data_IF_337336765816
#
_entry.id   IF_337336765816
#
_cell.length_a   1.000
_cell.length_b   1.000
_cell.length_c   1.000
_cell.angle_alpha   90.00
_cell.angle_beta   90.00
_cell.angle_gamma   90.00
#
_symmetry.space_group_name_H-M   'P 1'
#
loop_
_entity.id
_entity.type
_entity.pdbx_description
1 polymer ?
#
# COMPACT_ATOMS: atom_id res chain seq x y z
N UNK A 1 18.31 -0.57 0.85
CA UNK A 1 17.58 0.31 0.81
C UNK A 1 16.57 0.11 -0.73
N UNK A 2 15.17 -0.59 -0.52
CA UNK A 2 14.83 -0.24 -1.58
C UNK A 2 14.35 1.01 -2.28
N UNK A 3 14.48 1.49 -3.51
CA UNK A 3 14.39 2.51 -4.17
C UNK A 3 12.81 3.21 -4.42
N UNK A 4 12.16 4.39 -4.41
CA UNK A 4 11.06 4.43 -4.71
C UNK A 4 10.59 3.87 -5.78
N UNK A 5 11.13 3.47 -6.91
CA UNK A 5 11.00 2.69 -7.96
C UNK A 5 10.24 1.55 -7.74
N UNK A 6 11.34 0.50 -6.48
CA UNK A 6 11.43 -0.49 -6.33
C UNK A 6 9.61 -0.94 -5.51
N UNK A 7 9.49 0.64 -4.43
CA UNK A 7 8.72 0.42 -3.38
C UNK A 7 7.37 0.44 -4.53
N UNK A 8 7.05 1.14 -5.47
CA UNK A 8 5.85 1.19 -6.33
C UNK A 8 5.59 0.06 -6.94
N UNK A 9 6.55 -0.52 -7.34
CA UNK A 9 6.88 -1.92 -8.08
C UNK A 9 6.11 -2.92 -7.18
N UNK A 10 6.28 -2.92 -6.28
CA UNK A 10 6.46 -3.88 -4.74
C UNK A 10 4.88 -3.95 -4.68
N UNK A 11 4.37 -2.09 -4.44
CA UNK A 11 2.72 -2.32 -4.47
C UNK A 11 2.02 -3.08 -5.49
N UNK A 12 2.79 -2.99 -6.86
CA UNK A 12 1.78 -3.45 -7.81
C UNK A 12 1.25 -5.04 -7.72
N UNK A 13 2.54 -5.29 -7.08
CA UNK A 13 2.54 -6.95 -6.90
C UNK A 13 1.22 -7.24 -6.13
N UNK A 14 0.90 -6.95 -5.01
CA UNK A 14 -0.60 -6.49 -3.99
C UNK A 14 -1.44 -6.29 -4.77
N UNK A 15 -1.38 -4.91 -5.93
CA UNK A 15 -2.63 -4.81 -6.88
C UNK A 15 -3.05 -5.87 -8.07
N UNK A 16 -2.04 -7.05 -8.20
CA UNK A 16 -2.33 -7.94 -9.06
C UNK A 16 -2.62 -7.37 -10.43
N UNK A 17 -1.85 -6.19 -10.65
CA UNK A 17 -1.85 -5.61 -12.01
C UNK A 17 -2.97 -4.39 -12.13
N UNK A 18 -3.75 -4.28 -11.45
CA UNK A 18 -4.60 -3.76 -11.44
C UNK A 18 -4.11 -1.94 -11.37
N UNK A 19 -4.74 -1.05 -12.18
CA UNK A 19 -3.73 0.02 -12.32
C UNK A 19 -3.82 0.87 -10.93
N UNK A 20 -2.80 1.91 -10.55
CA UNK A 20 -3.05 2.67 -9.61
C UNK A 20 -3.43 4.36 -9.51
N UNK A 21 -4.49 4.85 -9.08
CA UNK A 21 -5.10 5.97 -9.59
C UNK A 21 -4.26 6.88 -8.33
N UNK A 22 -3.90 8.27 -8.90
CA UNK A 22 -3.71 9.27 -7.84
C UNK A 22 -4.87 9.86 -7.39
N UNK A 23 -5.45 9.67 -5.59
CA UNK A 23 -6.77 10.39 -5.38
C UNK A 23 -6.56 11.65 -4.66
N UNK A 24 -5.12 11.77 -4.17
CA UNK A 24 -4.24 13.30 -3.93
C UNK A 24 -3.23 13.34 -3.81
N UNK A 25 -2.44 14.25 -3.66
CA UNK A 25 -1.10 14.48 -3.57
C UNK A 25 -0.43 12.99 -3.22
N UNK A 26 0.32 12.07 -3.39
CA UNK A 26 1.22 11.32 -2.33
C UNK A 26 0.68 10.18 -1.72
N UNK A 27 -0.72 10.27 -2.77
CA UNK A 27 -2.04 8.56 -2.06
C UNK A 27 -2.32 8.28 -3.78
N UNK A 28 -2.37 6.99 -3.96
CA UNK A 28 -2.36 6.38 -4.71
C UNK A 28 -3.12 5.33 -4.24
N UNK A 29 -4.30 4.36 -5.13
CA UNK A 29 -5.08 3.22 -4.85
C UNK A 29 -5.45 2.40 -6.00
N UNK A 30 -5.62 1.24 -5.56
CA UNK A 30 -5.56 0.25 -6.72
C UNK A 30 -6.89 -0.48 -6.04
N UNK A 31 -7.65 -0.96 -6.68
CA UNK A 31 -8.37 -2.38 -6.23
C UNK A 31 -8.30 -3.53 -7.27
N UNK A 32 -7.95 -4.40 -6.40
CA UNK A 32 -7.23 -5.77 -7.81
C UNK A 32 -8.72 -6.76 -7.61
N UNK A 33 -8.55 -7.48 -8.75
CA UNK A 33 -9.68 -8.45 -9.25
C UNK A 33 -10.38 -9.26 -8.09
N UNK A 34 -9.45 -9.41 -6.80
CA UNK A 34 -9.86 -10.68 -5.69
C UNK A 34 -10.45 -9.61 -4.71
N UNK A 35 -10.76 -8.34 -4.57
CA UNK A 35 -11.42 -7.37 -4.03
C UNK A 35 -10.21 -6.79 -2.51
N UNK A 36 -8.92 -7.13 -2.91
CA UNK A 36 -7.72 -6.41 -2.03
C UNK A 36 -8.22 -4.97 -2.62
N UNK A 37 -7.81 -4.06 -1.63
CA UNK A 37 -7.60 -2.66 -1.83
C UNK A 37 -5.98 -2.19 -1.40
N UNK A 38 -5.29 -2.06 -2.25
CA UNK A 38 -3.95 -1.70 -2.19
C UNK A 38 -3.98 0.26 -2.20
N UNK A 39 -3.70 0.62 -1.31
CA UNK A 39 -3.55 1.87 -0.82
C UNK A 39 -1.70 2.39 -0.67
N UNK A 40 -1.05 2.89 -2.07
CA UNK A 40 0.46 3.44 -1.82
C UNK A 40 0.42 5.18 -1.47
N UNK A 41 0.98 5.47 -0.19
CA UNK A 41 1.21 6.61 0.04
C UNK A 41 2.65 7.24 1.03
N UNK A 42 2.84 7.87 0.31
CA UNK A 42 3.91 9.14 1.09
C UNK A 42 4.10 10.11 1.87
N UNK A 43 2.61 9.91 2.02
CA UNK A 43 2.23 10.69 3.31
C UNK A 43 1.21 10.12 4.24
N UNK A 44 1.97 10.63 5.91
CA UNK A 44 1.13 9.80 6.98
C UNK A 44 0.91 10.51 8.08
N UNK A 45 -0.41 10.81 8.66
CA UNK A 45 -0.07 11.42 10.05
C UNK A 45 0.87 11.24 11.29
N UNK A 46 1.08 9.45 10.75
CA UNK A 46 2.31 9.54 11.60
C UNK A 46 3.72 9.18 11.12
N UNK A 47 4.12 10.23 10.26
CA UNK A 47 5.26 10.37 9.64
C UNK A 47 6.23 10.78 10.33
N UNK A 48 6.33 11.78 11.25
CA UNK A 48 7.33 12.41 11.98
C UNK A 48 7.47 11.38 13.27
N UNK A 49 6.57 10.14 13.49
CA UNK A 49 7.14 8.89 14.55
C UNK A 49 7.85 7.81 14.08
N UNK A 50 7.40 7.54 12.59
CA UNK A 50 7.55 6.39 11.68
C UNK A 50 8.97 6.54 10.70
N UNK A 51 9.15 7.64 10.54
CA UNK A 51 10.19 8.67 9.55
C UNK A 51 9.48 7.67 8.02
N UNK A 52 8.26 7.11 7.63
CA UNK A 52 8.64 6.38 6.78
C UNK A 52 8.31 7.05 4.89
N UNK A 53 9.18 6.75 4.56
CA UNK A 53 9.25 7.92 3.00
C UNK A 53 7.95 7.10 2.39
N UNK A 54 7.53 5.56 2.60
CA UNK A 54 6.24 5.21 2.07
C UNK A 54 5.49 4.23 2.89
N UNK A 55 4.40 3.99 2.99
CA UNK A 55 3.70 3.15 3.74
C UNK A 55 2.39 2.80 2.64
N UNK A 56 2.55 0.98 2.29
CA UNK A 56 1.38 0.43 1.33
C UNK A 56 0.44 -0.60 2.39
N UNK A 57 -0.65 0.13 2.50
CA UNK A 57 -1.80 -0.76 2.83
C UNK A 57 -2.59 -1.36 2.43
N UNK A 58 -2.64 -2.59 2.68
CA UNK A 58 -3.18 -3.81 2.41
C UNK A 58 -4.45 -3.82 3.07
N UNK A 59 -5.69 -3.67 2.07
CA UNK A 59 -7.40 -4.50 3.00
C UNK A 59 -7.89 -4.96 1.93
N UNK A 60 -8.79 -6.06 2.88
CA UNK A 60 -9.70 -7.09 2.10
C UNK A 60 -9.25 -7.74 1.51
N UNK A 61 -8.31 -8.50 1.66
CA UNK A 61 -7.06 -9.45 0.73
C UNK A 61 -8.13 -11.03 1.33
N UNK A 62 -8.11 -11.50 0.20
CA UNK A 62 -8.53 -12.88 0.92
C UNK A 62 -7.98 -13.65 1.99
N UNK A 63 -6.47 -13.68 1.41
CA UNK A 63 -5.79 -14.72 2.21
C UNK A 63 -5.42 -13.93 3.55
N UNK A 64 -5.29 -12.94 3.43
CA UNK A 64 -4.87 -11.83 4.94
C UNK A 64 -6.17 -12.14 5.62
N UNK A 65 -6.98 -11.81 5.34
CA UNK A 65 -8.41 -11.94 6.49
C UNK A 65 -8.36 -13.70 6.90
N UNK A 66 -7.95 -14.46 7.01
CA UNK A 66 -7.88 -15.53 7.16
C UNK A 66 -6.67 -15.74 8.40
N UNK A 67 -6.35 -14.25 8.96
CA UNK A 67 -4.89 -14.20 9.50
C UNK A 67 -5.68 -13.00 10.67
N UNK A 68 -6.05 -11.90 9.92
CA UNK A 68 -6.52 -10.58 10.05
C UNK A 68 -7.46 -9.89 9.84
N UNK A 69 -8.47 -8.81 10.35
CA UNK A 69 -9.42 -8.00 9.71
C UNK A 69 -8.92 -7.04 9.51
N UNK A 70 -7.98 -6.60 10.20
CA UNK A 70 -7.03 -5.13 10.34
C UNK A 70 -5.97 -4.79 8.74
N UNK A 71 -6.05 -3.65 9.11
CA UNK A 71 -5.32 -2.98 8.16
C UNK A 71 -3.78 -3.56 7.83
N UNK A 72 -2.87 -4.17 6.78
CA UNK A 72 -1.20 -4.58 7.32
C UNK A 72 -1.06 -3.35 6.21
N UNK A 73 -0.53 -2.99 7.16
CA UNK A 73 0.49 -1.86 6.43
C UNK A 73 2.22 -2.19 6.64
N UNK A 74 3.03 -1.77 5.20
CA UNK A 74 4.20 -2.32 5.09
C UNK A 74 4.74 -0.72 5.53
N UNK A 75 5.73 -0.71 5.85
CA UNK A 75 6.68 0.88 6.05
C UNK A 75 7.92 0.68 5.65
N UNK A 76 8.21 1.77 5.14
CA UNK A 76 9.90 1.42 4.15
C UNK A 76 10.30 2.91 4.70
N UNK A 77 11.46 3.06 5.57
CA UNK A 77 12.31 4.22 5.77
C UNK A 77 13.40 4.08 5.14
#
# INVERSE_FOLDING_TARGET
MLTDKEIRQYAQVWAKGAPFKEVKPGVYVAGASDGTKVTLRSVSSSDQVTKARWTIDIRDNPKLREVTKETVEFKFR
#
